data_IF_099633639944
#
_entry.id   IF_099633639944
#
_cell.length_a   1.000
_cell.length_b   1.000
_cell.length_c   1.000
_cell.angle_alpha   90.00
_cell.angle_beta   90.00
_cell.angle_gamma   90.00
#
_symmetry.space_group_name_H-M   'P 1'
#
loop_
_entity.id
_entity.type
_entity.pdbx_description
1 polymer ?
#
# COMPACT_ATOMS: atom_id res chain seq x y z
N UNK A 1 -12.74 -16.49 30.94
CA UNK A 1 -12.08 -15.20 31.18
C UNK A 1 -10.53 -16.02 30.29
N UNK A 2 -10.14 -15.05 29.01
CA UNK A 2 -8.85 -14.84 28.41
C UNK A 2 -9.19 -13.99 27.47
N UNK A 3 -8.78 -12.47 27.91
CA UNK A 3 -8.25 -11.98 26.58
C UNK A 3 -7.08 -12.08 26.55
N UNK A 4 -6.23 -12.59 25.57
CA UNK A 4 -5.28 -12.45 24.62
C UNK A 4 -4.75 -11.39 24.21
N UNK A 5 -4.41 -10.36 25.00
CA UNK A 5 -3.89 -9.10 24.73
C UNK A 5 -2.07 -9.34 24.12
N UNK A 6 -2.26 -10.15 23.16
CA UNK A 6 -1.06 -9.84 22.09
C UNK A 6 -1.08 -8.51 21.39
N UNK A 7 -0.29 -7.41 21.92
CA UNK A 7 -0.29 -6.30 21.63
C UNK A 7 -0.17 -6.34 19.95
N UNK A 8 -1.38 -6.06 19.53
CA UNK A 8 -1.17 -5.36 17.86
C UNK A 8 -0.97 -4.00 17.81
N UNK A 9 0.05 -3.99 16.63
CA UNK A 9 1.03 -2.72 16.46
C UNK A 9 1.34 -2.42 14.85
N UNK A 10 -0.21 -1.19 14.74
CA UNK A 10 0.07 -0.63 13.52
C UNK A 10 1.39 -0.30 12.58
N UNK A 11 1.40 -0.70 11.37
CA UNK A 11 2.59 -0.10 10.36
C UNK A 11 2.25 1.56 9.38
N UNK A 12 2.02 2.31 11.18
CA UNK A 12 1.89 3.46 10.58
C UNK A 12 2.77 4.74 11.35
N UNK A 13 3.92 4.08 11.77
CA UNK A 13 4.44 4.59 12.68
C UNK A 13 5.02 6.26 12.72
N UNK A 14 5.22 6.44 11.84
CA UNK A 14 5.31 7.67 11.02
C UNK A 14 6.10 8.34 11.53
N UNK A 15 7.74 8.54 12.22
CA UNK A 15 8.32 9.27 13.49
C UNK A 15 9.57 8.93 13.19
N UNK A 16 9.52 9.77 12.71
CA UNK A 16 9.55 10.52 11.64
C UNK A 16 9.65 9.72 10.24
N UNK A 17 10.63 9.44 8.99
CA UNK A 17 9.90 9.52 7.67
C UNK A 17 10.60 9.84 7.10
N UNK A 18 10.45 9.06 6.14
CA UNK A 18 11.32 9.52 4.79
C UNK A 18 10.41 8.98 3.08
N UNK A 19 11.31 9.52 2.02
CA UNK A 19 11.24 9.78 1.06
C UNK A 19 10.44 8.18 0.43
N UNK A 20 11.43 7.58 0.62
CA UNK A 20 10.77 5.72 0.25
C UNK A 20 9.51 5.44 0.65
N UNK A 21 8.89 5.27 1.62
CA UNK A 21 7.01 5.94 2.00
C UNK A 21 6.48 5.99 0.71
N UNK A 22 6.80 7.03 -0.10
CA UNK A 22 6.08 7.79 -1.17
C UNK A 22 6.20 6.23 -2.27
N UNK A 23 7.69 6.42 -2.37
CA UNK A 23 7.79 5.38 -3.44
C UNK A 23 7.69 4.08 -3.16
N UNK A 24 7.49 3.60 -2.10
CA UNK A 24 6.50 1.89 -1.68
C UNK A 24 4.83 2.29 -2.12
N UNK A 25 4.29 3.02 -2.30
CA UNK A 25 2.79 3.42 -2.58
C UNK A 25 2.90 3.21 -4.46
N UNK A 26 3.73 3.90 -4.98
CA UNK A 26 4.05 3.39 -6.81
C UNK A 26 4.69 2.65 -6.93
N UNK A 27 5.58 2.20 -5.86
CA UNK A 27 5.92 0.33 -6.62
C UNK A 27 4.50 -0.69 -6.04
N UNK A 28 3.53 -0.25 -5.25
CA UNK A 28 2.58 -1.38 -4.82
C UNK A 28 1.29 -0.96 -6.08
N UNK A 29 1.41 0.42 -6.40
CA UNK A 29 0.87 0.72 -7.71
C UNK A 29 0.83 0.47 -9.20
N UNK A 30 2.27 0.31 -9.27
CA UNK A 30 2.39 -0.31 -10.43
C UNK A 30 2.78 -1.72 -10.10
N UNK A 31 2.69 -2.20 -9.41
CA UNK A 31 2.29 -4.27 -9.27
C UNK A 31 1.15 -4.32 -9.43
N UNK A 32 -0.04 -3.43 -9.05
CA UNK A 32 -1.78 -3.57 -9.04
C UNK A 32 -1.90 -3.75 -10.28
N UNK A 33 -1.32 -2.32 -10.88
CA UNK A 33 -1.04 -1.84 -12.61
C UNK A 33 -1.31 -3.29 -13.56
N UNK A 34 0.42 -3.51 -13.26
CA UNK A 34 0.49 -4.92 -13.13
C UNK A 34 -0.15 -6.10 -13.41
N UNK A 35 -1.02 -6.41 -12.55
CA UNK A 35 -2.47 -7.41 -12.78
C UNK A 35 -3.71 -6.82 -13.35
N UNK A 36 -3.89 -5.96 -13.57
CA UNK A 36 -4.92 -5.38 -14.18
C UNK A 36 -5.68 -4.92 -13.64
N UNK A 37 -5.42 -3.86 -12.07
CA UNK A 37 -6.06 -3.29 -11.52
C UNK A 37 -5.98 -1.48 -12.14
N UNK A 38 -6.95 -1.26 -12.12
CA UNK A 38 -6.83 0.30 -12.23
C UNK A 38 -6.61 0.82 -10.86
N UNK A 39 -5.19 1.50 -10.45
CA UNK A 39 -5.48 1.66 -9.08
C UNK A 39 -5.33 3.99 -9.21
N UNK A 40 -6.78 4.15 -8.42
CA UNK A 40 -7.21 5.40 -8.40
C UNK A 40 -6.87 6.39 -7.63
N UNK A 41 -6.23 6.27 -6.46
CA UNK A 41 -5.82 6.99 -5.49
C UNK A 41 -5.00 5.32 -4.79
N UNK A 42 -3.90 6.54 -4.06
CA UNK A 42 -3.33 5.54 -3.03
C UNK A 42 -3.08 7.13 -1.42
N UNK A 43 -3.00 6.18 -0.27
CA UNK A 43 -3.29 7.21 1.40
C UNK A 43 -2.19 7.11 2.13
N UNK A 44 -2.48 7.73 2.94
CA UNK A 44 -1.12 8.08 4.22
C UNK A 44 -1.73 8.29 5.23
N UNK A 45 -1.68 7.11 5.95
CA UNK A 45 -2.11 7.45 7.48
C UNK A 45 -1.69 7.42 8.86
N UNK A 46 -1.17 8.47 9.12
CA UNK A 46 -0.18 8.72 10.29
C UNK A 46 -0.88 7.67 11.53
N UNK A 47 -0.20 7.21 12.34
CA UNK A 47 -1.11 6.18 13.40
C UNK A 47 -1.20 7.21 14.47
N UNK A 48 -2.05 6.76 15.41
CA UNK A 48 -2.33 7.70 16.64
C UNK A 48 -1.65 7.96 17.22
N UNK A 49 -1.29 8.84 18.14
CA UNK A 49 0.00 9.16 19.21
C UNK A 49 -0.36 8.13 20.53
N UNK A 50 -1.67 7.57 20.54
CA UNK A 50 -1.48 6.61 21.50
C UNK A 50 -0.21 5.36 20.85
N UNK A 51 -0.33 5.14 19.92
CA UNK A 51 1.00 4.03 19.56
C UNK A 51 2.04 4.55 19.40
N UNK A 52 2.48 5.89 18.70
CA UNK A 52 3.26 6.51 18.59
C UNK A 52 4.54 6.90 19.43
N UNK A 53 3.84 7.70 20.49
CA UNK A 53 4.54 8.09 21.53
C UNK A 53 4.98 6.33 22.83
N UNK A 54 3.99 6.04 22.92
CA UNK A 54 5.04 4.83 23.90
C UNK A 54 6.01 3.93 23.27
N UNK A 55 5.73 4.09 21.50
CA UNK A 55 6.71 3.08 20.71
C UNK A 55 8.01 4.04 20.86
N UNK A 56 7.63 5.52 20.91
CA UNK A 56 8.90 6.19 20.56
C UNK A 56 10.38 6.17 21.85
N UNK A 57 9.58 6.36 23.02
CA UNK A 57 9.45 6.30 24.60
C UNK A 57 10.48 4.97 24.94
N UNK A 58 9.24 3.82 24.52
CA UNK A 58 9.97 2.61 24.30
C UNK A 58 11.29 2.27 23.81
N UNK A 59 11.79 3.48 22.65
CA UNK A 59 13.08 3.19 21.86
C UNK A 59 14.09 3.98 21.95
N UNK A 60 13.97 4.53 23.17
CA UNK A 60 14.62 6.09 22.83
C UNK A 60 14.55 6.90 22.24
N UNK A 61 14.08 7.47 21.49
CA UNK A 61 13.48 8.22 20.55
C UNK A 61 12.51 9.49 20.81
N UNK A 62 13.02 10.15 19.65
CA UNK A 62 12.37 11.26 19.96
C UNK A 62 10.17 11.02 19.32
N UNK A 63 9.20 11.23 20.16
CA UNK A 63 8.22 11.03 19.42
C UNK A 63 7.52 12.03 18.91
N UNK A 64 7.28 12.48 17.61
CA UNK A 64 6.48 13.42 16.77
C UNK A 64 4.93 13.52 17.08
N UNK A 65 4.62 14.50 17.55
CA UNK A 65 3.06 14.42 17.86
C UNK A 65 1.90 14.35 16.34
N UNK A 66 1.13 13.70 16.87
CA UNK A 66 0.07 13.48 15.04
C UNK A 66 -0.04 14.79 14.25
N UNK A 67 -0.34 15.86 14.45
CA UNK A 67 0.00 17.35 14.32
C UNK A 67 0.82 17.50 13.79
N UNK A 68 2.04 17.15 14.31
CA UNK A 68 3.30 17.32 12.84
C UNK A 68 3.65 16.65 11.90
N UNK A 69 2.98 14.83 12.59
CA UNK A 69 3.23 13.96 11.61
C UNK A 69 2.30 13.85 10.02
N UNK A 70 1.08 14.36 10.59
CA UNK A 70 0.53 14.90 9.28
C UNK A 70 0.83 16.27 8.44
N UNK A 71 0.80 17.19 9.21
CA UNK A 71 1.22 18.28 8.43
C UNK A 71 2.84 18.01 7.73
N UNK A 72 3.56 17.33 7.96
CA UNK A 72 4.81 16.73 6.87
C UNK A 72 3.91 15.68 6.03
N UNK A 73 3.46 14.87 6.29
CA UNK A 73 2.61 13.78 5.30
C UNK A 73 2.32 15.09 4.46
N UNK A 74 1.56 15.67 4.19
CA UNK A 74 0.92 17.03 3.77
C UNK A 74 1.33 17.54 2.62
N UNK A 75 2.78 18.62 3.25
CA UNK A 75 3.68 18.57 2.19
C UNK A 75 4.66 17.53 1.35
N UNK A 76 4.87 16.62 2.01
CA UNK A 76 5.50 15.10 1.13
C UNK A 76 4.49 15.02 -0.27
N UNK A 77 3.35 15.04 0.25
CA UNK A 77 2.60 14.69 -0.97
C UNK A 77 1.61 15.92 -2.03
N UNK A 78 2.09 16.94 -1.52
CA UNK A 78 1.13 18.23 -2.38
C UNK A 78 1.87 18.54 -3.55
N UNK A 79 2.50 17.78 -4.41
CA UNK A 79 2.22 17.60 -5.63
C UNK A 79 2.54 16.36 -6.08
N UNK A 80 2.26 15.31 -5.56
CA UNK A 80 1.96 14.24 -5.88
C UNK A 80 0.42 13.56 -6.94
N UNK A 81 0.73 13.17 -7.59
CA UNK A 81 -1.20 12.53 -8.14
C UNK A 81 -2.07 11.68 -7.48
N UNK A 82 -1.35 10.53 -7.10
CA UNK A 82 -1.73 9.51 -6.57
C UNK A 82 -1.76 9.26 -4.84
N UNK A 83 -0.89 9.96 -4.52
CA UNK A 83 -0.73 9.87 -2.81
C UNK A 83 -1.46 10.95 -2.45
N UNK A 84 -2.32 10.88 -1.27
CA UNK A 84 -3.29 11.62 -0.26
C UNK A 84 -2.78 11.51 1.21
N UNK A 85 -3.20 12.23 1.81
CA UNK A 85 -2.81 11.58 2.95
C UNK A 85 -4.39 11.65 4.00
N UNK A 86 -4.80 10.59 4.57
CA UNK A 86 -5.65 9.89 5.50
C UNK A 86 -5.72 10.10 6.63
N UNK A 87 -6.32 11.55 7.20
CA UNK A 87 -6.31 11.92 8.88
C UNK A 87 -6.89 11.36 9.53
N UNK A 88 -7.40 10.21 9.38
CA UNK A 88 -8.37 9.30 10.57
C UNK A 88 -7.82 8.66 11.49
N UNK A 89 -6.67 7.83 11.37
CA UNK A 89 -5.97 7.33 12.04
C UNK A 89 -5.36 8.10 13.32
N UNK A 90 -4.93 9.03 12.46
CA UNK A 90 -3.88 10.28 14.01
C UNK A 90 -4.89 10.88 14.67
N UNK A 91 -6.01 11.23 13.80
CA UNK A 91 -7.39 11.81 14.85
C UNK A 91 -8.03 11.07 15.64
N UNK A 92 -7.93 9.89 15.50
CA UNK A 92 -9.09 8.86 16.65
C UNK A 92 -8.87 9.08 17.51
N UNK A 93 -10.14 9.35 18.68
CA UNK A 93 -10.00 10.37 20.28
C UNK A 93 -10.01 8.69 21.09
N UNK A 94 -9.23 9.00 21.88
CA UNK A 94 -9.12 7.75 23.03
C UNK A 94 -7.55 6.41 22.48
N UNK A 95 -8.66 5.65 22.55
CA UNK A 95 -7.89 4.30 21.89
C UNK A 95 -6.67 4.08 20.69
N UNK A 96 -6.03 3.54 20.11
CA UNK A 96 -5.39 3.21 18.90
C UNK A 96 -6.04 2.20 18.43
N UNK A 97 -6.69 2.80 17.12
CA UNK A 97 -7.07 1.62 16.51
C UNK A 97 -6.08 0.82 15.26
N UNK A 98 -5.95 -0.12 15.39
CA UNK A 98 -4.95 -1.35 14.81
C UNK A 98 -5.36 -1.33 12.94
N UNK A 99 -4.33 -1.41 12.48
CA UNK A 99 -4.27 -1.76 10.98
C UNK A 99 -5.50 -2.39 10.45
N UNK A 100 -6.30 -3.20 10.81
CA UNK A 100 -7.45 -3.58 10.38
C UNK A 100 -8.92 -2.67 10.46
N UNK A 101 -8.40 -1.92 11.61
CA UNK A 101 -9.62 -1.10 12.06
C UNK A 101 -9.61 0.43 11.11
N UNK A 102 -8.54 0.53 10.71
CA UNK A 102 -8.33 1.58 9.90
C UNK A 102 -8.77 1.30 8.25
N UNK A 103 -8.37 0.09 7.83
CA UNK A 103 -8.50 -0.26 6.67
C UNK A 103 -10.39 -0.60 6.62
N UNK A 104 -11.27 -1.05 7.34
CA UNK A 104 -12.54 -0.73 7.80
C UNK A 104 -13.20 0.37 7.58
N UNK A 105 -12.35 1.57 8.24
CA UNK A 105 -13.12 2.65 8.33
C UNK A 105 -12.72 3.71 7.08
N UNK A 106 -11.81 3.40 6.16
CA UNK A 106 -11.49 3.65 4.87
C UNK A 106 -12.56 2.71 4.30
N UNK A 107 -12.89 1.36 4.19
CA UNK A 107 -13.32 0.70 2.96
C UNK A 107 -14.83 0.93 3.36
N UNK A 108 -15.74 1.52 4.85
CA UNK A 108 -16.70 2.31 4.98
C UNK A 108 -16.66 3.90 4.13
N UNK A 109 -16.29 4.52 4.14
CA UNK A 109 -16.14 5.39 3.41
C UNK A 109 -15.68 6.07 1.82
N UNK A 110 -15.27 4.35 1.49
CA UNK A 110 -15.26 3.83 -0.17
C UNK A 110 -16.80 3.23 -0.74
N UNK A 111 -17.56 3.87 -1.80
CA UNK A 111 -18.51 3.00 -2.59
C UNK A 111 -18.18 1.73 -3.40
N UNK A 112 -19.53 0.85 -3.67
CA UNK A 112 -19.01 -0.09 -3.96
C UNK A 112 -18.51 -0.25 -5.52
N UNK A 113 -17.95 -1.37 -5.59
CA UNK A 113 -17.35 -1.30 -7.06
C UNK A 113 -15.57 -1.33 -6.77
N UNK A 114 -14.99 -0.55 -5.85
CA UNK A 114 -13.71 -0.31 -5.38
C UNK A 114 -13.02 -1.00 -4.60
N UNK A 115 -12.24 -2.26 -4.34
CA UNK A 115 -11.33 -2.67 -3.90
C UNK A 115 -10.19 -2.19 -3.21
N UNK A 116 -10.06 -2.62 -1.84
CA UNK A 116 -9.01 -2.14 -0.71
C UNK A 116 -7.87 -2.85 -0.54
N UNK A 117 -6.13 -1.94 -0.68
CA UNK A 117 -5.14 -2.77 -1.33
C UNK A 117 -4.61 -2.66 0.49
N UNK A 118 -4.14 -3.20 1.37
CA UNK A 118 -3.10 -2.65 2.55
C UNK A 118 -1.60 -2.59 2.04
N UNK A 119 -1.07 -1.97 1.77
CA UNK A 119 0.21 -1.78 1.34
C UNK A 119 1.09 -2.31 2.87
N UNK A 120 2.43 -2.89 2.75
CA UNK A 120 3.64 -2.62 3.91
C UNK A 120 4.45 -3.59 3.10
N UNK A 121 5.68 -3.04 4.26
CA UNK A 121 6.55 -3.64 4.38
C UNK A 121 6.88 -5.10 4.35
N UNK A 122 8.03 -5.96 4.03
CA UNK A 122 7.93 -7.21 4.39
C UNK A 122 8.87 -7.90 5.56
N UNK A 123 8.81 -6.92 6.33
CA UNK A 123 9.69 -7.06 7.97
C UNK A 123 7.67 -6.99 8.52
N UNK A 124 7.48 -6.25 8.51
CA UNK A 124 5.38 -5.96 8.73
C UNK A 124 4.66 -7.25 8.42
N UNK A 125 4.56 -7.27 7.27
CA UNK A 125 4.09 -8.65 6.76
C UNK A 125 3.87 -10.07 7.56
N UNK A 126 5.45 -10.08 7.85
CA UNK A 126 5.91 -11.71 8.34
C UNK A 126 5.70 -11.73 9.27
N UNK A 127 6.08 -10.55 10.49
CA UNK A 127 5.49 -10.27 11.92
C UNK A 127 3.94 -10.40 12.04
N UNK A 128 2.85 -9.97 11.01
CA UNK A 128 1.94 -9.87 11.10
C UNK A 128 0.84 -11.22 10.28
N UNK A 129 1.86 -11.93 10.00
CA UNK A 129 0.88 -12.85 9.27
C UNK A 129 0.51 -13.05 8.15
N UNK A 130 0.87 -12.11 7.34
CA UNK A 130 -0.07 -10.98 6.13
C UNK A 130 -0.21 -11.82 4.99
N UNK A 131 0.74 -12.27 4.84
CA UNK A 131 0.91 -13.71 3.68
C UNK A 131 0.14 -14.41 4.12
N UNK A 132 -0.87 -14.17 4.47
CA UNK A 132 -2.43 -15.43 4.46
C UNK A 132 -3.14 -14.65 3.77
N UNK A 133 -3.16 -13.19 3.61
CA UNK A 133 -4.58 -12.44 2.64
C UNK A 133 -5.14 -11.34 4.24
N UNK A 134 -5.86 -10.55 4.37
CA UNK A 134 -6.72 -9.72 4.40
C UNK A 134 -8.34 -9.89 4.36
N UNK A 135 -8.59 -10.79 3.90
CA UNK A 135 -10.33 -11.29 3.95
C UNK A 135 -10.35 -10.42 2.04
N UNK A 136 -11.58 -9.70 2.38
CA UNK A 136 -11.54 -8.67 1.26
C UNK A 136 -10.68 -7.81 1.27
N UNK A 137 -9.81 -7.61 2.13
CA UNK A 137 -8.64 -6.69 1.79
C UNK A 137 -7.81 -7.22 1.37
N UNK A 138 -7.09 -6.63 -0.17
CA UNK A 138 -6.13 -7.08 -0.85
C UNK A 138 -4.56 -6.46 0.12
N UNK A 139 -3.73 -7.56 0.17
CA UNK A 139 -2.39 -7.29 0.55
C UNK A 139 -1.16 -6.97 -0.59
N UNK A 140 -0.46 -5.90 -0.21
CA UNK A 140 0.55 -5.61 -1.38
C UNK A 140 2.02 -5.02 -0.32
N UNK A 141 2.91 -6.36 -0.64
CA UNK A 141 4.49 -6.57 0.02
C UNK A 141 5.15 -5.52 -0.47
N UNK A 142 5.96 -5.11 -0.35
CA UNK A 142 6.95 -4.30 -0.99
C UNK A 142 7.76 -4.23 0.05
N UNK A 143 9.37 -5.53 -0.44
CA UNK A 143 10.07 -5.94 0.09
C UNK A 143 11.43 -5.01 0.06
N UNK A 144 12.76 -4.93 0.71
CA UNK A 144 13.61 -4.77 0.57
C UNK A 144 14.87 -5.41 -0.37
N UNK A 145 14.37 -6.17 -0.08
CA UNK A 145 15.77 -7.43 -0.79
C UNK A 145 14.26 -9.14 -0.91
N UNK A 146 14.77 -9.15 -2.27
CA UNK A 146 14.11 -10.58 -2.84
C UNK A 146 14.52 -12.15 -1.68
N UNK A 147 13.53 -12.51 -1.50
CA UNK A 147 11.87 -12.81 -2.72
C UNK A 147 11.05 -12.94 -1.29
N UNK A 148 9.86 -12.43 -1.45
CA UNK A 148 8.85 -12.61 -1.12
C UNK A 148 7.82 -13.14 -1.94
N UNK A 149 7.17 -14.13 -1.28
CA UNK A 149 6.09 -15.22 -2.11
C UNK A 149 5.04 -14.46 -2.07
N UNK A 150 4.32 -14.13 -3.59
CA UNK A 150 3.24 -14.05 -4.12
C UNK A 150 2.48 -14.95 -3.89
N UNK A 151 1.05 -14.28 -3.76
CA UNK A 151 -0.22 -15.64 -3.40
C UNK A 151 -1.97 -14.45 -4.09
N UNK A 152 -1.32 -14.41 -5.27
CA UNK A 152 -2.87 -13.52 -6.24
C UNK A 152 -4.15 -13.83 -5.67
N UNK A 153 -4.13 -15.15 -5.54
CA UNK A 153 -5.67 -16.05 -4.92
C UNK A 153 -6.09 -15.99 -3.72
N UNK A 154 -5.47 -15.71 -2.91
CA UNK A 154 -5.65 -14.94 -1.69
C UNK A 154 -5.28 -13.38 -1.36
N UNK A 155 -5.69 -12.90 -2.84
CA UNK A 155 -5.29 -11.07 -2.79
C UNK A 155 -3.60 -10.68 -2.07
N UNK A 156 -2.82 -11.29 -2.37
CA UNK A 156 -1.31 -11.18 -1.61
C UNK A 156 -0.59 -10.75 -2.72
N UNK A 157 -0.17 -9.72 -3.14
CA UNK A 157 0.75 -9.24 -4.10
C UNK A 157 1.79 -8.46 -3.33
N UNK A 158 3.39 -8.78 -4.43
CA UNK A 158 4.43 -8.70 -3.61
C UNK A 158 4.96 -7.32 -5.11
N UNK A 159 5.56 -6.41 -4.72
CA UNK A 159 5.88 -5.20 -5.64
C UNK A 159 7.09 -6.08 -6.07
N UNK A 160 7.95 -4.74 -6.89
CA UNK A 160 9.25 -4.55 -6.93
C UNK A 160 9.97 -4.02 -6.27
N UNK A 161 11.05 -3.88 -5.10
CA UNK A 161 12.00 -3.62 -3.97
C UNK A 161 11.43 -1.75 -4.91
N UNK A 162 11.62 -1.27 -3.25
CA UNK A 162 12.28 0.44 -3.82
C UNK A 162 13.67 0.30 -4.40
N UNK A 163 13.59 1.57 -5.42
CA UNK A 163 14.89 1.82 -6.45
C UNK A 163 15.80 3.15 -6.17
N UNK A 164 17.02 2.74 -5.96
CA UNK A 164 18.51 3.90 -5.63
C UNK A 164 18.21 3.87 -4.35
N UNK A 165 18.81 5.11 -3.48
CA UNK A 165 19.24 5.56 -2.47
C UNK A 165 17.89 5.67 -1.22
N UNK A 166 16.30 5.68 -2.24
CA UNK A 166 15.15 5.27 -1.18
C UNK A 166 15.09 4.03 -0.47
N UNK A 167 16.19 3.09 -1.09
CA UNK A 167 16.03 1.75 -0.57
C UNK A 167 16.81 1.47 0.94
N UNK A 168 17.52 2.52 1.59
CA UNK A 168 18.50 2.96 2.28
C UNK A 168 17.41 3.51 3.10
N UNK A 169 17.10 4.36 2.93
CA UNK A 169 16.56 5.45 3.70
C UNK A 169 15.65 4.37 4.80
N UNK A 170 15.58 5.45 6.18
CA UNK A 170 15.28 4.82 7.60
C UNK A 170 14.42 5.98 8.45
N UNK A 171 13.52 5.52 9.19
CA UNK A 171 12.94 6.57 10.50
C UNK A 171 13.86 6.97 11.05
N UNK A 172 15.49 6.20 11.02
CA UNK A 172 16.04 6.43 12.34
C UNK A 172 17.24 6.73 12.02
N UNK A 173 17.73 6.86 10.34
CA UNK A 173 18.32 7.63 9.87
C UNK A 173 18.46 9.07 9.77
N UNK A 174 16.82 9.61 9.73
CA UNK A 174 16.59 11.02 10.01
C UNK A 174 16.54 11.59 11.29
N UNK A 175 15.76 10.57 12.57
CA UNK A 175 16.38 10.82 13.75
C UNK A 175 17.34 11.20 14.04
N UNK A 176 19.13 10.29 13.59
CA UNK A 176 19.97 10.12 13.94
C UNK A 176 20.93 11.31 13.28
N UNK A 177 20.42 11.95 11.91
CA UNK A 177 20.75 13.19 11.22
C UNK A 177 20.20 14.80 12.02
N UNK A 178 18.73 14.41 12.25
CA UNK A 178 18.19 15.81 13.10
C UNK A 178 18.79 15.89 14.84
N UNK A 179 19.15 14.66 15.23
CA UNK A 179 20.03 14.84 16.82
C UNK A 179 21.34 15.23 16.62
N UNK A 180 22.30 15.25 15.56
CA UNK A 180 23.74 15.64 15.40
C UNK A 180 23.61 16.73 14.56
N UNK A 181 22.09 17.45 13.88
CA UNK A 181 21.75 18.48 13.49
C UNK A 181 22.24 18.86 12.45
N UNK A 182 22.99 17.68 11.48
CA UNK A 182 22.85 17.34 9.70
C UNK A 182 21.80 17.79 9.42
N UNK A 183 21.18 19.24 8.99
CA UNK A 183 20.44 19.57 8.50
C UNK A 183 19.96 19.22 6.74
N UNK A 184 21.88 18.94 6.53
CA UNK A 184 21.95 18.42 5.04
C UNK A 184 21.60 17.02 4.23
N UNK A 185 22.12 16.13 5.34
CA UNK A 185 21.17 14.75 5.35
C UNK A 185 20.28 14.77 5.95
N UNK A 186 19.71 15.22 6.52
CA UNK A 186 18.24 15.14 6.86
C UNK A 186 17.25 15.79 5.63
N UNK A 187 17.86 16.39 4.85
CA UNK A 187 16.98 16.86 3.78
C UNK A 187 17.16 16.13 2.26
N UNK A 188 18.41 15.22 2.55
CA UNK A 188 18.74 14.24 1.66
C UNK A 188 17.47 12.93 1.66
N UNK A 189 17.71 12.77 3.21
CA UNK A 189 16.42 11.39 3.18
C UNK A 189 15.60 11.94 3.81
N UNK A 190 15.25 13.17 3.32
CA UNK A 190 13.63 13.89 3.13
C UNK A 190 13.31 13.97 1.68
N UNK A 191 12.34 15.10 1.45
CA UNK A 191 11.92 15.70 -0.03
C UNK A 191 12.84 17.23 0.40
N UNK A 192 12.58 17.78 -0.91
CA UNK A 192 12.53 19.13 -1.45
C UNK A 192 11.59 19.81 -1.14
N UNK A 193 10.55 19.34 -0.92
CA UNK A 193 9.25 19.69 -0.12
C UNK A 193 9.25 19.67 1.52
N UNK A 194 9.83 19.16 2.10
CA UNK A 194 9.66 18.51 3.44
C UNK A 194 8.77 17.34 3.32
N UNK A 195 9.38 16.28 3.44
CA UNK A 195 8.90 14.73 3.18
C UNK A 195 7.26 14.41 4.42
N UNK A 196 6.83 12.83 4.93
CA UNK A 196 7.68 11.82 4.14
C UNK A 196 6.95 10.51 4.17
N UNK A 197 5.66 10.56 4.66
CA UNK A 197 4.67 9.39 4.75
C UNK A 197 4.49 8.00 4.75
N UNK A 198 4.14 6.90 4.55
CA UNK A 198 4.03 5.48 5.16
C UNK A 198 2.77 4.95 6.03
N UNK A 199 2.02 4.28 6.08
CA UNK A 199 1.00 3.76 4.61
C UNK A 199 -0.18 3.53 4.77
N UNK A 200 -1.08 3.82 4.23
CA UNK A 200 -2.93 3.50 4.10
C UNK A 200 -2.97 3.27 2.45
N UNK A 201 -3.99 2.16 1.93
CA UNK A 201 -4.66 1.72 0.87
C UNK A 201 -4.70 2.17 -0.36
N UNK A 202 -4.17 1.23 -1.11
CA UNK A 202 -4.45 1.61 -2.65
C UNK A 202 -5.95 1.54 -2.90
N UNK A 203 -6.71 2.17 -3.37
CA UNK A 203 -7.61 1.97 -3.96
C UNK A 203 -7.73 1.75 -5.19
N UNK A 204 -8.01 0.28 -5.60
CA UNK A 204 -8.88 0.40 -7.07
C UNK A 204 -10.37 -0.02 -7.85
N UNK A 205 -10.40 0.26 -9.05
CA UNK A 205 -11.16 -0.14 -10.05
C UNK A 205 -11.00 -1.52 -10.15
N UNK A 206 -11.94 -2.70 -10.37
CA UNK A 206 -11.87 -3.65 -11.09
C UNK A 206 -11.51 -3.48 -12.46
N UNK A 207 -10.68 -4.86 -12.81
CA UNK A 207 -10.05 -4.78 -14.07
C UNK A 207 -11.43 -4.79 -15.08
N UNK A 208 -11.21 -4.02 -15.87
CA UNK A 208 -11.95 -3.59 -17.12
C UNK A 208 -12.52 -5.10 -17.86
N UNK A 209 -13.41 -5.52 -17.86
CA UNK A 209 -13.91 -6.79 -18.52
C UNK A 209 -13.15 -7.06 -20.23
N UNK A 210 -12.65 -7.87 -20.58
CA UNK A 210 -12.20 -8.36 -21.71
C UNK A 210 -12.28 -7.21 -22.64
N UNK A 211 -11.64 -6.73 -23.46
CA UNK A 211 -11.83 -5.94 -24.75
C UNK A 211 -12.67 -7.28 -25.62
N UNK A 212 -13.14 -6.77 -26.53
CA UNK A 212 -14.26 -7.82 -27.21
C UNK A 212 -12.98 -8.79 -28.36
N UNK A 213 -12.99 -9.97 -28.26
CA UNK A 213 -11.87 -10.63 -28.92
C UNK A 213 -11.74 -10.21 -30.33
N UNK A 214 -10.52 -10.28 -30.84
CA UNK A 214 -10.75 -9.89 -32.52
C UNK A 214 -11.33 -10.63 -33.00
N UNK A 215 -11.71 -10.75 -34.77
CA UNK A 215 -12.91 -11.07 -35.13
C UNK A 215 -12.18 -12.44 -35.66
N UNK A 216 -12.25 -13.53 -35.51
CA UNK A 216 -12.23 -14.66 -36.33
C UNK A 216 -13.28 -14.86 -37.58
N UNK A 217 -12.73 -14.57 -38.64
CA UNK A 217 -13.99 -14.88 -39.84
C UNK A 217 -15.07 -15.84 -40.11
N UNK A 218 -15.95 -15.59 -40.46
CA UNK A 218 -17.00 -16.33 -40.90
C UNK A 218 -16.81 -16.29 -42.43
N UNK A 219 -16.66 -16.79 -43.10
CA UNK A 219 -16.54 -18.17 -44.52
C UNK A 219 -16.08 -19.81 -44.44
N UNK A 220 -17.21 -19.98 -45.11
CA UNK A 220 -16.58 -21.44 -45.54
C UNK A 220 -17.73 -22.60 -45.40
N UNK A 221 -19.61 -22.39 -45.78
CA UNK A 221 -20.39 -23.21 -45.59
C UNK A 221 -20.57 -23.82 -47.19
N UNK A 222 -20.25 -24.88 -47.75
CA UNK A 222 -20.23 -25.58 -48.40
C UNK A 222 -21.08 -26.92 -48.11
N UNK A 223 -22.10 -27.16 -48.74
CA UNK A 223 -22.58 -28.45 -48.42
C UNK A 223 -23.16 -28.55 -50.05
N UNK A 224 -22.39 -29.89 -50.13
CA UNK A 224 -23.17 -30.72 -51.02
C UNK A 224 -22.34 -31.88 -51.61
N UNK A 225 -22.52 -33.45 -50.99
CA UNK A 225 -22.19 -34.39 -51.85
C UNK A 225 -23.45 -35.09 -51.83
N UNK A 226 -24.22 -35.44 -53.50
CA UNK A 226 -25.17 -35.93 -53.64
C UNK A 226 -25.01 -37.13 -54.89
N UNK A 227 -24.64 -38.41 -54.70
CA UNK A 227 -24.42 -39.19 -55.56
C UNK A 227 -25.03 -40.53 -54.45
N UNK A 228 -25.98 -41.51 -55.27
CA UNK A 228 -26.25 -41.47 -56.63
C UNK A 228 -27.02 -42.46 -57.24
N UNK A 229 -28.15 -43.13 -58.04
CA UNK A 229 -28.65 -44.11 -58.73
C UNK A 229 -29.44 -43.98 -59.73
N UNK A 230 -29.39 -43.80 -60.74
CA UNK A 230 -30.11 -43.77 -62.03
C UNK A 230 -29.51 -44.91 -62.82
N UNK A 231 -31.43 -45.44 -62.81
CA UNK A 231 -31.68 -46.20 -63.38
C UNK A 231 -31.73 -45.87 -65.17
N UNK A 232 -30.93 -47.19 -66.21
CA UNK A 232 -31.56 -47.67 -67.01
C UNK A 232 -31.38 -49.12 -67.35
#
# INVERSE_FOLDING_TARGET
TRRLRRGRRSSGAMNPLHRGHVDMLHAAAGRLHAHGFHVSQAYLSPSHDGYVQPKAAASGTIGLSAAFRLCAAQRAVEADPLVSVAAWEAAQPGERPDFPEVCEALRGRLGGGRRLFYVCGADHAARCGLGGGMGEVGVVVVPRALPAAEQPARGVFVASPARGEAAAFSSTLVREALAERDFEAASRYLSPAVAPSTVLCIVSENPVADAPGGGGGAAGAEERRAVGAGRK
#
